data_IF_211573840785
#
_entry.id   IF_211573840785
#
_cell.length_a   1.000
_cell.length_b   1.000
_cell.length_c   1.000
_cell.angle_alpha   90.00
_cell.angle_beta   90.00
_cell.angle_gamma   90.00
#
_symmetry.space_group_name_H-M   'P 1'
#
loop_
_entity.id
_entity.type
_entity.pdbx_description
1 polymer ?
#
# COMPACT_ATOMS: atom_id res chain seq x y z
N UNK A 1 -16.96 -31.45 13.21
CA UNK A 1 -16.37 -30.14 12.22
C UNK A 1 -15.56 -29.07 12.50
N UNK A 2 -14.14 -29.12 12.13
CA UNK A 2 -13.54 -27.76 12.47
C UNK A 2 -13.69 -26.73 11.90
N UNK A 3 -14.33 -25.87 13.11
CA UNK A 3 -14.81 -24.04 13.09
C UNK A 3 -14.28 -23.49 11.66
N UNK A 4 -14.86 -22.51 10.79
CA UNK A 4 -14.44 -21.87 9.84
C UNK A 4 -13.40 -21.14 10.62
N UNK A 5 -12.41 -20.35 9.63
CA UNK A 5 -11.37 -19.65 10.55
C UNK A 5 -11.88 -18.30 10.30
N UNK A 6 -11.51 -17.33 11.45
CA UNK A 6 -11.78 -16.10 11.51
C UNK A 6 -11.24 -14.92 10.44
N UNK A 7 -9.66 -15.56 10.77
CA UNK A 7 -9.08 -14.57 9.46
C UNK A 7 -8.88 -15.51 8.23
N UNK A 8 -8.12 -14.83 7.21
CA UNK A 8 -7.75 -15.33 5.87
C UNK A 8 -6.72 -14.87 5.86
N UNK A 9 -5.48 -15.39 5.80
CA UNK A 9 -4.43 -14.50 5.46
C UNK A 9 -3.71 -14.72 4.11
N UNK A 10 -3.83 -13.66 3.17
CA UNK A 10 -3.41 -13.89 1.80
C UNK A 10 -1.81 -13.23 1.52
N UNK A 11 -1.23 -14.51 1.18
CA UNK A 11 0.16 -14.35 0.70
C UNK A 11 0.74 -14.54 -0.62
N UNK A 12 0.80 -13.19 -1.50
CA UNK A 12 1.41 -13.28 -2.89
C UNK A 12 2.86 -13.52 -2.45
N UNK A 13 3.16 -14.36 -3.25
CA UNK A 13 4.98 -15.18 -3.15
C UNK A 13 5.32 -15.23 -4.80
N UNK A 14 6.17 -14.40 -4.92
CA UNK A 14 7.06 -14.82 -6.31
C UNK A 14 8.50 -14.42 -6.19
N UNK A 15 9.38 -15.04 -6.41
CA UNK A 15 11.25 -15.02 -6.35
C UNK A 15 11.47 -15.42 -4.91
N UNK A 16 10.61 -15.28 -3.69
CA UNK A 16 10.87 -15.16 -2.79
C UNK A 16 11.63 -16.26 -1.42
N UNK A 17 12.22 -17.22 -1.63
CA UNK A 17 13.10 -18.02 -1.38
C UNK A 17 13.74 -17.85 0.15
N UNK A 18 14.85 -16.50 0.05
CA UNK A 18 15.50 -16.01 0.88
C UNK A 18 14.14 -15.45 2.55
N UNK A 19 12.97 -14.89 2.24
CA UNK A 19 12.20 -14.04 3.34
C UNK A 19 11.21 -14.91 3.40
N UNK A 20 10.75 -16.35 2.65
CA UNK A 20 9.80 -16.93 2.44
C UNK A 20 9.22 -17.69 4.35
N UNK A 21 9.91 -17.92 4.39
CA UNK A 21 9.92 -18.66 6.09
C UNK A 21 10.28 -18.05 6.90
N UNK A 22 10.64 -16.72 6.89
CA UNK A 22 10.53 -15.70 8.39
C UNK A 22 9.09 -15.66 7.35
N UNK A 23 8.61 -15.06 6.93
CA UNK A 23 7.20 -14.79 6.23
C UNK A 23 6.35 -15.74 7.11
N UNK A 24 5.84 -16.98 6.79
CA UNK A 24 5.56 -17.83 7.13
C UNK A 24 5.35 -18.19 8.59
N UNK A 25 6.38 -18.59 8.95
CA UNK A 25 6.54 -18.78 10.26
C UNK A 25 6.01 -17.69 11.06
N UNK A 26 6.06 -16.17 10.48
CA UNK A 26 5.37 -14.92 11.95
C UNK A 26 4.38 -15.01 11.91
N UNK A 27 3.48 -15.91 10.65
CA UNK A 27 1.81 -16.15 10.79
C UNK A 27 1.46 -16.94 11.43
N UNK A 28 2.39 -18.29 11.60
CA UNK A 28 1.96 -19.63 12.31
C UNK A 28 1.97 -19.29 13.75
N UNK A 29 3.23 -18.73 14.15
CA UNK A 29 3.95 -17.96 15.20
C UNK A 29 2.57 -17.02 16.14
N UNK A 30 1.42 -16.65 15.84
CA UNK A 30 0.28 -16.04 16.07
C UNK A 30 -0.27 -16.57 17.63
N UNK A 31 -0.36 -15.36 18.54
CA UNK A 31 -1.05 -15.51 19.38
C UNK A 31 -2.48 -16.34 19.21
N UNK A 32 -3.42 -15.45 17.79
CA UNK A 32 -4.68 -15.32 17.67
C UNK A 32 -4.39 -16.96 16.73
N UNK A 33 -5.15 -18.32 17.28
CA UNK A 33 -5.52 -19.27 16.31
C UNK A 33 -6.07 -19.62 14.96
N UNK A 34 -7.33 -18.91 15.37
CA UNK A 34 -8.27 -19.09 14.14
C UNK A 34 -8.58 -18.43 13.01
N UNK A 35 -7.33 -18.58 12.05
CA UNK A 35 -6.84 -18.64 10.98
C UNK A 35 -6.47 -19.26 9.90
N UNK A 36 -6.47 -19.41 8.67
CA UNK A 36 -5.95 -20.01 7.29
C UNK A 36 -5.02 -19.04 6.98
N UNK A 37 -3.58 -19.66 6.19
CA UNK A 37 -2.68 -18.97 5.18
C UNK A 37 -3.61 -19.24 3.85
N UNK A 38 -3.39 -18.35 2.97
CA UNK A 38 -3.83 -18.90 1.66
C UNK A 38 -2.48 -18.12 0.99
N UNK A 39 -1.64 -18.70 0.44
CA UNK A 39 -0.25 -19.02 -0.15
C UNK A 39 -0.20 -19.37 -1.54
N UNK A 40 -0.02 -18.36 -2.64
CA UNK A 40 -0.26 -18.53 -4.06
C UNK A 40 1.18 -18.24 -4.77
N UNK A 41 1.53 -19.09 -4.92
CA UNK A 41 2.85 -18.61 -5.68
C UNK A 41 2.67 -18.55 -7.24
N UNK A 42 3.49 -17.08 -7.70
CA UNK A 42 2.69 -16.57 -8.91
C UNK A 42 3.87 -17.20 -9.72
N UNK A 43 4.43 -18.54 -10.30
CA UNK A 43 5.48 -18.53 -10.79
C UNK A 43 6.64 -18.43 -11.00
N UNK A 44 6.76 -18.33 -9.39
CA UNK A 44 8.33 -18.25 -9.07
C UNK A 44 9.73 -19.70 -9.71
N UNK A 45 10.71 -19.01 -10.05
CA UNK A 45 11.69 -19.60 -10.42
C UNK A 45 12.64 -20.14 -9.55
N UNK A 46 12.85 -19.93 -8.15
CA UNK A 46 13.45 -20.02 -6.96
C UNK A 46 12.80 -21.10 -6.40
N UNK A 47 13.42 -21.67 -4.99
CA UNK A 47 12.90 -22.66 -4.18
C UNK A 47 11.57 -22.11 -3.81
N UNK A 48 10.90 -21.02 -3.76
CA UNK A 48 9.58 -20.74 -3.06
C UNK A 48 8.35 -21.43 -2.99
N UNK A 49 8.03 -22.26 -4.38
CA UNK A 49 7.05 -23.37 -4.15
C UNK A 49 7.54 -24.53 -3.40
N UNK A 50 8.69 -24.80 -3.81
CA UNK A 50 8.91 -25.75 -3.17
C UNK A 50 8.49 -25.77 -1.36
N UNK A 51 9.65 -24.75 -0.70
CA UNK A 51 9.22 -24.14 0.42
C UNK A 51 8.00 -23.88 0.81
N UNK A 52 6.72 -23.82 0.05
CA UNK A 52 5.21 -23.65 0.38
C UNK A 52 4.63 -25.23 0.83
N UNK A 53 5.46 -26.70 -0.02
CA UNK A 53 4.65 -26.95 -0.23
C UNK A 53 5.09 -27.95 1.05
N UNK A 54 6.41 -27.74 1.33
CA UNK A 54 7.41 -28.50 2.87
C UNK A 54 6.39 -27.65 3.75
N UNK A 55 5.78 -26.57 4.22
CA UNK A 55 4.69 -26.15 5.37
C UNK A 55 3.64 -26.35 5.09
N UNK A 56 2.79 -26.54 3.63
CA UNK A 56 1.74 -27.11 3.70
C UNK A 56 1.47 -28.67 4.37
N UNK A 57 2.64 -29.47 4.13
CA UNK A 57 2.78 -30.86 4.45
C UNK A 57 2.71 -31.11 6.04
N UNK A 58 3.24 -29.91 6.80
CA UNK A 58 3.15 -29.76 8.60
C UNK A 58 2.57 -28.94 9.13
N UNK A 59 1.62 -27.92 8.22
CA UNK A 59 0.30 -27.24 8.88
C UNK A 59 -0.66 -27.20 8.28
N UNK A 60 -1.88 -27.92 8.92
CA UNK A 60 -3.35 -27.85 7.89
C UNK A 60 -3.85 -26.90 8.11
N UNK A 61 -3.70 -25.44 8.31
CA UNK A 61 -4.19 -23.82 8.65
C UNK A 61 -3.05 -23.06 6.80
N UNK A 62 -2.10 -24.09 6.38
CA UNK A 62 -1.85 -23.13 5.00
C UNK A 62 -2.33 -24.32 4.08
N UNK A 63 -2.77 -23.19 2.89
CA UNK A 63 -3.55 -23.76 1.64
C UNK A 63 -2.13 -23.14 0.68
N UNK A 64 -1.12 -24.08 -0.30
CA UNK A 64 -0.88 -23.36 -1.20
C UNK A 64 -1.59 -24.08 -2.49
N UNK A 65 -1.20 -22.63 -3.54
CA UNK A 65 -1.43 -22.99 -4.62
C UNK A 65 -0.27 -22.58 -5.55
N UNK A 66 0.05 -23.21 -7.21
CA UNK A 66 0.84 -22.32 -7.93
C UNK A 66 0.14 -22.58 -9.56
N UNK A 67 0.71 -21.37 -9.73
CA UNK A 67 0.22 -21.30 -11.66
C UNK A 67 1.28 -19.97 -12.14
N UNK A 68 1.02 -20.01 -13.16
CA UNK A 68 1.68 -19.04 -14.60
C UNK A 68 1.87 -17.36 -13.84
N UNK A 69 2.89 -16.63 -13.69
CA UNK A 69 3.06 -15.40 -13.10
C UNK A 69 1.80 -14.64 -13.89
N UNK A 70 1.00 -13.89 -13.22
CA UNK A 70 -0.10 -12.77 -13.37
C UNK A 70 0.10 -11.67 -12.12
N UNK A 71 1.33 -11.43 -12.51
CA UNK A 71 1.16 -10.25 -10.83
C UNK A 71 0.83 -10.58 -9.66
N UNK A 72 1.18 -9.87 -8.68
CA UNK A 72 0.47 -9.51 -7.42
C UNK A 72 -0.63 -9.24 -7.01
N UNK A 73 -1.23 -8.04 -8.01
CA UNK A 73 -3.13 -7.21 -8.11
C UNK A 73 -3.68 -9.26 -8.32
N UNK A 74 -3.15 -9.58 -9.54
CA UNK A 74 -4.24 -11.10 -9.92
C UNK A 74 -3.93 -11.94 -8.22
N UNK A 75 -3.06 -11.80 -7.72
CA UNK A 75 -2.63 -13.11 -6.72
C UNK A 75 -3.18 -12.74 -5.61
N UNK A 76 -3.64 -11.44 -5.04
CA UNK A 76 -4.28 -10.91 -3.91
C UNK A 76 -5.95 -11.47 -4.55
N UNK A 77 -6.28 -11.19 -5.91
CA UNK A 77 -7.95 -11.12 -6.08
C UNK A 77 -7.97 -12.46 -5.68
N UNK A 78 -7.15 -13.34 -6.14
CA UNK A 78 -7.67 -14.74 -6.16
C UNK A 78 -7.91 -15.25 -5.10
N UNK A 79 -6.55 -14.68 -3.91
CA UNK A 79 -6.69 -15.17 -2.86
C UNK A 79 -8.32 -14.61 -1.74
N UNK A 80 -8.55 -13.79 -2.59
CA UNK A 80 -10.32 -13.11 -1.51
C UNK A 80 -10.90 -14.13 -2.04
N UNK A 81 -10.92 -14.57 -3.22
CA UNK A 81 -11.65 -15.41 -3.88
C UNK A 81 -11.76 -16.93 -3.14
N UNK A 82 -10.70 -17.07 -2.65
CA UNK A 82 -10.64 -18.37 -1.81
C UNK A 82 -10.28 -18.14 -0.78
N UNK A 83 -11.01 -17.34 0.54
CA UNK A 83 -10.74 -17.10 1.31
C UNK A 83 -12.03 -17.98 1.69
N UNK A 84 -11.98 -18.38 3.32
CA UNK A 84 -13.05 -18.64 3.95
C UNK A 84 -13.27 -17.85 4.99
N UNK A 85 -12.24 -17.03 5.58
CA UNK A 85 -12.56 -16.15 6.95
C UNK A 85 -13.60 -15.45 6.84
N UNK A 86 -13.96 -14.66 7.79
CA UNK A 86 -14.68 -13.73 8.00
C UNK A 86 -14.04 -12.14 7.44
N UNK A 87 -12.56 -12.14 7.63
CA UNK A 87 -11.80 -11.26 7.91
C UNK A 87 -10.73 -11.33 6.98
N UNK A 88 -10.08 -10.55 5.81
CA UNK A 88 -9.32 -10.76 5.09
C UNK A 88 -7.84 -9.74 5.43
N UNK A 89 -6.56 -10.74 5.78
CA UNK A 89 -5.32 -9.78 5.47
C UNK A 89 -4.47 -9.91 4.70
N UNK A 90 -3.44 -9.31 4.16
CA UNK A 90 -2.53 -9.10 2.67
C UNK A 90 -1.44 -8.81 3.97
N UNK A 91 -0.10 -10.23 3.53
CA UNK A 91 0.86 -9.96 4.07
C UNK A 91 2.11 -10.69 3.03
N UNK A 92 3.24 -9.17 2.01
CA UNK A 92 4.11 -9.80 1.34
C UNK A 92 5.16 -10.95 1.89
N UNK A 93 5.24 -11.98 1.12
CA UNK A 93 6.07 -12.68 1.18
C UNK A 93 7.64 -12.29 1.65
N UNK A 94 8.12 -11.20 1.73
CA UNK A 94 9.58 -10.77 1.89
C UNK A 94 9.10 -9.93 3.37
N UNK A 95 8.25 -9.92 3.98
CA UNK A 95 7.51 -9.14 5.13
C UNK A 95 7.39 -9.98 6.05
N UNK A 96 7.03 -9.27 7.60
CA UNK A 96 6.83 -10.49 8.69
C UNK A 96 5.99 -9.34 9.61
N UNK A 97 5.27 -10.50 10.41
CA UNK A 97 4.39 -9.51 11.59
C UNK A 97 4.92 -10.12 13.34
N UNK A 98 4.01 -9.04 14.06
CA UNK A 98 4.73 -9.51 15.68
C UNK A 98 3.75 -10.39 15.85
N UNK A 99 4.38 -11.07 16.85
CA UNK A 99 3.41 -11.94 17.19
C UNK A 99 1.61 -11.79 17.88
N UNK A 100 1.49 -10.87 18.44
CA UNK A 100 0.18 -10.46 18.40
C UNK A 100 -0.77 -10.01 17.32
N UNK A 101 -0.35 -9.75 15.96
CA UNK A 101 -0.69 -8.63 15.18
C UNK A 101 -2.21 -9.32 14.89
N UNK A 102 -2.43 -10.87 14.15
CA UNK A 102 -3.87 -11.23 14.44
C UNK A 102 -4.63 -10.61 15.61
N UNK A 103 -4.14 -11.08 16.88
CA UNK A 103 -4.87 -10.90 17.66
C UNK A 103 -5.57 -9.61 17.64
N UNK A 104 -4.25 -8.43 17.54
CA UNK A 104 -4.50 -6.99 18.17
C UNK A 104 -5.89 -6.75 16.84
N UNK A 105 -5.80 -6.62 15.57
CA UNK A 105 -6.60 -6.61 14.75
C UNK A 105 -8.28 -7.18 14.48
N UNK A 106 -8.16 -9.02 15.38
CA UNK A 106 -9.13 -9.29 15.46
C UNK A 106 -10.00 -8.49 16.45
N UNK A 107 -9.50 -8.39 17.21
CA UNK A 107 -10.39 -7.33 18.59
C UNK A 107 -11.01 -6.50 17.96
N UNK A 108 -9.94 -5.41 17.32
CA UNK A 108 -10.56 -3.99 16.79
C UNK A 108 -11.59 -3.93 15.92
N UNK A 109 -11.52 -5.21 14.82
CA UNK A 109 -12.40 -5.14 13.89
C UNK A 109 -13.44 -6.24 14.58
N UNK A 110 -13.37 -6.82 15.50
CA UNK A 110 -14.96 -7.96 15.71
C UNK A 110 -15.45 -7.07 16.35
N UNK A 111 -15.27 -6.11 17.57
CA UNK A 111 -16.24 -5.59 18.50
C UNK A 111 -16.84 -4.34 17.55
N UNK A 112 -16.70 -3.77 16.67
CA UNK A 112 -17.58 -2.69 15.70
C UNK A 112 -18.44 -3.29 14.48
N UNK A 113 -18.34 -2.22 13.99
CA UNK A 113 -19.21 -2.44 12.56
C UNK A 113 -18.39 -1.82 10.96
N UNK A 114 -16.40 -1.91 11.66
CA UNK A 114 -15.72 -0.85 10.86
C UNK A 114 -15.69 -2.19 9.84
N UNK A 115 -15.94 -1.99 7.99
CA UNK A 115 -15.42 -2.69 7.27
C UNK A 115 -13.76 -3.02 6.99
N UNK A 116 -13.26 -2.03 7.82
CA UNK A 116 -11.91 -2.08 7.63
C UNK A 116 -11.20 -1.42 8.94
N UNK A 117 -9.89 -1.96 9.37
CA UNK A 117 -9.21 -1.40 10.57
C UNK A 117 -7.56 -0.89 10.09
N UNK A 118 -6.92 -0.17 10.03
CA UNK A 118 -5.56 0.02 9.57
C UNK A 118 -4.85 0.33 10.89
N UNK A 119 -3.72 -0.07 11.04
CA UNK A 119 -2.45 -0.01 11.49
C UNK A 119 -1.62 0.60 10.70
N UNK A 120 -0.37 0.67 11.57
CA UNK A 120 1.09 1.49 11.50
C UNK A 120 1.75 0.17 10.59
N UNK A 121 2.87 0.78 10.40
CA UNK A 121 3.78 -0.28 10.12
C UNK A 121 5.42 0.33 9.85
N UNK A 122 6.61 -0.15 10.20
CA UNK A 122 7.69 -0.03 10.49
C UNK A 122 8.82 -0.77 9.41
N UNK A 123 9.69 0.04 8.88
CA UNK A 123 10.40 -0.26 7.80
C UNK A 123 11.64 -0.82 8.26
N UNK A 124 12.37 -2.21 8.35
CA UNK A 124 13.53 -2.80 9.22
C UNK A 124 14.22 -3.02 7.92
N UNK A 125 15.88 -3.35 8.54
CA UNK A 125 17.08 -3.85 8.03
C UNK A 125 16.90 -5.22 7.76
N UNK A 126 17.68 -5.78 7.80
CA UNK A 126 18.33 -6.89 7.86
C UNK A 126 18.29 -7.52 9.01
N UNK A 127 18.97 -6.86 9.93
CA UNK A 127 19.35 -6.75 11.26
C UNK A 127 18.23 -7.01 12.07
N UNK A 128 16.93 -6.54 11.95
CA UNK A 128 15.67 -6.52 12.16
C UNK A 128 15.30 -4.95 12.81
N UNK A 129 16.54 -4.23 12.79
CA UNK A 129 16.61 -2.79 13.20
C UNK A 129 15.56 -1.53 12.43
N UNK A 130 14.89 -1.48 13.34
CA UNK A 130 13.98 -0.03 12.03
C UNK A 130 14.40 0.87 12.18
N UNK A 131 14.43 0.64 10.80
CA UNK A 131 14.86 2.35 10.03
C UNK A 131 13.89 3.44 10.31
N UNK A 132 12.59 3.31 9.99
CA UNK A 132 11.15 4.26 10.43
C UNK A 132 9.66 3.62 10.59
N UNK A 133 9.03 4.43 11.27
CA UNK A 133 7.74 3.60 11.60
C UNK A 133 6.77 5.10 10.64
N UNK A 134 5.65 4.43 10.36
CA UNK A 134 4.44 5.23 10.06
C UNK A 134 3.68 4.87 10.87
N UNK A 135 3.01 5.24 12.34
CA UNK A 135 2.48 5.63 13.37
C UNK A 135 1.08 6.49 12.81
N UNK A 136 -0.30 5.68 12.67
CA UNK A 136 -1.73 6.09 12.64
C UNK A 136 -2.09 6.75 13.36
N UNK A 137 -2.82 8.00 14.02
CA UNK A 137 -3.51 8.82 14.24
C UNK A 137 -4.67 8.31 14.53
N UNK A 138 -5.64 8.99 14.72
CA UNK A 138 -7.06 8.86 14.59
C UNK A 138 -7.90 9.76 13.58
N UNK A 139 -7.39 10.69 13.46
CA UNK A 139 -7.49 11.58 12.78
C UNK A 139 -7.71 10.95 11.12
N UNK A 140 -9.08 11.41 10.66
CA UNK A 140 -9.42 10.86 9.02
C UNK A 140 -8.37 10.97 7.98
N UNK A 141 -7.51 11.97 7.85
CA UNK A 141 -6.07 12.06 7.12
C UNK A 141 -4.95 10.59 7.90
N UNK A 142 -4.87 10.08 8.86
CA UNK A 142 -4.27 8.61 8.79
C UNK A 142 -4.27 7.93 7.65
N UNK A 143 -5.68 7.57 7.54
CA UNK A 143 -5.75 6.61 6.40
C UNK A 143 -4.90 6.58 5.47
N UNK A 144 -4.60 8.05 4.80
CA UNK A 144 -4.34 8.36 3.44
C UNK A 144 -3.02 8.21 3.49
N UNK A 145 -1.91 8.06 4.80
CA UNK A 145 -0.47 7.97 5.27
C UNK A 145 0.00 6.62 4.50
N UNK A 146 -0.73 5.60 4.84
CA UNK A 146 -0.22 4.25 4.04
C UNK A 146 -1.49 4.07 3.13
N UNK A 147 -0.75 3.36 2.08
CA UNK A 147 -1.66 2.88 0.83
C UNK A 147 -1.17 1.79 0.56
N UNK A 148 -0.73 1.11 1.63
CA UNK A 148 -0.72 -0.51 1.41
C UNK A 148 -1.61 -1.10 1.56
N UNK A 149 -1.99 -2.78 0.93
CA UNK A 149 -2.76 -2.99 1.34
C UNK A 149 -2.81 -3.95 2.24
N UNK A 150 -1.41 -3.78 3.07
CA UNK A 150 -0.93 -4.46 4.21
C UNK A 150 -0.81 -3.63 5.40
N UNK A 151 -0.71 -3.92 6.88
CA UNK A 151 -0.88 -3.47 7.90
C UNK A 151 -2.42 -3.15 8.11
N UNK A 152 -3.50 -3.96 7.80
CA UNK A 152 -4.81 -3.96 7.57
C UNK A 152 -5.25 -5.02 7.71
N UNK A 153 -6.77 -5.22 8.27
CA UNK A 153 -7.98 -5.95 8.72
C UNK A 153 -9.09 -5.41 7.32
N UNK A 154 -9.60 -6.17 6.83
CA UNK A 154 -11.00 -6.47 5.74
C UNK A 154 -11.82 -6.99 6.22
N UNK A 155 -13.18 -6.44 6.52
CA UNK A 155 -14.56 -7.43 6.39
C UNK A 155 -14.48 -7.87 4.94
N UNK A 156 -14.15 -9.57 4.80
CA UNK A 156 -14.65 -10.00 3.87
C UNK A 156 -15.81 -9.61 3.05
N UNK A 157 -16.79 -9.72 3.32
CA UNK A 157 -18.27 -9.49 3.27
C UNK A 157 -18.29 -7.69 2.44
N UNK A 158 -17.42 -6.93 3.07
CA UNK A 158 -17.46 -5.95 2.65
C UNK A 158 -16.81 -5.91 1.00
N UNK A 159 -15.72 -6.46 0.63
CA UNK A 159 -14.85 -6.56 0.08
C UNK A 159 -15.62 -7.04 -1.69
N UNK A 160 -16.53 -8.27 -1.19
CA UNK A 160 -16.98 -9.08 -2.19
C UNK A 160 -18.80 -7.75 -2.21
N UNK A 161 -19.08 -7.82 -1.11
CA UNK A 161 -20.45 -6.94 -2.11
C UNK A 161 -20.20 -5.56 -2.26
N UNK A 162 -18.81 -5.12 -2.47
CA UNK A 162 -18.48 -3.62 -3.42
C UNK A 162 -17.41 -4.25 -4.43
N UNK A 163 -17.28 -5.38 -4.96
CA UNK A 163 -16.80 -6.09 -6.05
C UNK A 163 -15.66 -5.38 -6.06
N UNK A 164 -14.84 -5.37 -4.38
CA UNK A 164 -13.44 -4.53 -4.80
C UNK A 164 -12.45 -5.29 -4.90
N UNK A 165 -11.77 -5.17 -5.86
CA UNK A 165 -10.73 -5.73 -6.46
C UNK A 165 -9.09 -4.94 -6.87
N UNK A 166 -8.24 -5.46 -6.61
CA UNK A 166 -6.92 -4.97 -7.39
C UNK A 166 -7.39 -4.88 -8.56
N UNK A 167 -6.72 -3.36 -9.17
CA UNK A 167 -6.59 -3.37 -10.62
C UNK A 167 -6.00 -3.58 -11.52
N UNK A 168 -5.78 -4.22 -12.81
CA UNK A 168 -4.74 -4.87 -13.68
C UNK A 168 -4.22 -3.90 -14.09
N UNK A 169 -2.58 -3.44 -13.47
CA UNK A 169 -1.84 -2.45 -13.77
C UNK A 169 -0.60 -3.05 -13.11
N UNK A 170 0.26 -2.20 -14.17
CA UNK A 170 1.68 -2.63 -13.39
C UNK A 170 1.92 -1.43 -12.58
N UNK A 171 1.70 -0.31 -11.96
CA UNK A 171 1.79 0.37 -11.17
C UNK A 171 0.45 1.06 -10.59
N UNK A 172 1.12 1.39 -8.75
CA UNK A 172 -0.26 1.78 -8.64
C UNK A 172 -1.51 1.27 -7.72
N UNK A 173 -1.39 -0.25 -8.35
CA UNK A 173 -2.76 -1.00 -8.02
C UNK A 173 -2.79 -1.23 -6.61
N UNK A 174 -2.07 -1.40 -5.72
CA UNK A 174 -2.43 -1.24 -4.21
C UNK A 174 -3.18 0.37 -3.69
N UNK A 175 -2.72 1.61 -4.57
CA UNK A 175 -2.95 3.07 -4.22
C UNK A 175 -4.75 2.73 -4.45
N UNK A 176 -4.79 2.05 -6.07
CA UNK A 176 -6.42 2.09 -6.73
C UNK A 176 -7.20 1.12 -5.46
N UNK A 177 -6.50 0.13 -5.38
CA UNK A 177 -7.51 -0.11 -4.11
C UNK A 177 -7.86 0.16 -2.71
N UNK A 178 -6.93 0.74 -2.34
CA UNK A 178 -6.84 1.58 -0.83
C UNK A 178 -7.62 2.32 -0.89
N UNK A 179 -7.41 3.61 -2.18
CA UNK A 179 -8.54 4.89 -2.45
C UNK A 179 -9.95 4.00 -3.10
N UNK A 180 -9.73 3.17 -3.29
CA UNK A 180 -11.55 2.42 -3.60
C UNK A 180 -12.18 2.17 -2.47
N UNK A 181 -11.26 1.42 -1.28
CA UNK A 181 -11.93 0.86 0.12
C UNK A 181 -12.09 2.61 0.53
N UNK A 182 -11.38 3.57 0.63
CA UNK A 182 -11.80 4.94 1.49
C UNK A 182 -12.61 5.21 0.45
N UNK A 183 -13.56 5.36 -0.17
CA UNK A 183 -14.38 5.40 -1.34
C UNK A 183 -15.47 5.08 -1.25
N UNK A 184 -15.63 4.11 -1.15
CA UNK A 184 -16.81 2.67 -0.50
C UNK A 184 -17.14 3.11 0.55
N UNK A 185 -16.43 3.33 2.07
CA UNK A 185 -16.99 2.73 3.51
C UNK A 185 -16.23 4.44 4.12
N UNK A 186 -17.53 4.44 4.85
CA UNK A 186 -16.59 5.53 6.05
C UNK A 186 -17.02 4.48 6.73
N UNK A 187 -17.21 3.72 7.57
CA UNK A 187 -16.44 2.97 8.47
C UNK A 187 -15.42 2.33 8.46
N UNK A 188 -14.32 3.16 8.32
CA UNK A 188 -12.62 2.36 8.70
C UNK A 188 -12.36 3.45 9.36
N UNK A 189 -11.46 2.72 10.03
CA UNK A 189 -10.84 3.00 11.27
C UNK A 189 -9.42 2.90 11.41
N UNK A 190 -8.49 3.96 12.09
CA UNK A 190 -6.99 3.83 12.02
C UNK A 190 -6.85 3.33 13.41
N UNK A 191 -5.97 2.51 13.94
CA UNK A 191 -5.39 2.26 15.62
C UNK A 191 -3.49 2.49 15.29
N UNK A 192 -3.35 3.05 16.65
CA UNK A 192 -2.25 3.13 16.49
C UNK A 192 -0.44 2.21 16.56
N UNK A 193 -1.32 1.07 16.13
CA UNK A 193 -0.69 -0.30 16.64
C UNK A 193 0.50 -0.20 14.85
N UNK A 194 1.57 -0.61 15.20
CA UNK A 194 2.90 -1.01 14.46
C UNK A 194 2.85 -1.98 14.46
N UNK A 195 2.45 -3.07 14.15
CA UNK A 195 2.59 -4.85 14.17
C UNK A 195 3.18 -5.37 13.03
N UNK A 196 3.51 -4.46 11.94
CA UNK A 196 3.54 -5.11 10.19
C UNK A 196 5.24 -4.26 10.51
N UNK A 197 5.86 -5.63 9.99
CA UNK A 197 7.22 -5.92 10.06
C UNK A 197 7.94 -4.95 8.42
N UNK A 198 8.02 -4.28 7.37
CA UNK A 198 8.11 -3.82 6.18
C UNK A 198 9.37 -4.26 5.86
N UNK A 199 10.16 -5.20 5.55
CA UNK A 199 11.41 -5.63 5.32
C UNK A 199 12.11 -4.77 3.82
N UNK A 200 13.53 -4.34 4.53
CA UNK A 200 14.24 -3.61 3.23
C UNK A 200 14.81 -4.77 2.28
N UNK A 201 14.29 -4.98 1.06
CA UNK A 201 15.14 -5.94 0.26
C UNK A 201 15.56 -4.87 -1.05
N UNK A 202 16.66 -5.08 -0.98
CA UNK A 202 17.02 -3.99 -1.92
C UNK A 202 17.01 -4.41 -3.14
N UNK A 203 16.64 -5.59 -3.92
CA UNK A 203 15.75 -6.36 -5.20
C UNK A 203 14.27 -6.04 -5.58
N UNK A 204 13.85 -5.46 -4.41
CA UNK A 204 11.84 -5.28 -4.13
C UNK A 204 11.69 -4.18 -5.36
N UNK A 205 10.20 -4.55 -5.73
CA UNK A 205 10.03 -3.71 -7.18
C UNK A 205 9.98 -2.13 -6.94
N UNK A 206 9.61 -1.89 -5.30
CA UNK A 206 9.70 -0.49 -4.80
C UNK A 206 11.16 -0.21 -5.06
N UNK A 207 12.23 -0.54 -5.21
CA UNK A 207 13.94 -0.03 -4.61
C UNK A 207 13.99 -0.18 -6.42
N UNK A 208 13.68 -0.98 -7.49
CA UNK A 208 14.33 -1.13 -8.26
C UNK A 208 13.63 -0.21 -9.69
N UNK A 209 12.29 -0.01 -9.33
CA UNK A 209 11.36 1.13 -10.23
C UNK A 209 11.69 2.11 -10.44
N UNK A 210 11.98 2.65 -9.30
CA UNK A 210 11.83 3.81 -9.19
C UNK A 210 13.24 4.84 -9.60
N UNK A 211 13.98 4.39 -10.22
CA UNK A 211 15.04 4.77 -11.34
C UNK A 211 14.64 6.10 -12.49
N UNK A 212 14.35 7.16 -12.39
CA UNK A 212 13.84 7.83 -13.15
C UNK A 212 12.13 7.64 -13.51
N UNK A 213 12.02 8.56 -14.54
CA UNK A 213 10.62 8.36 -15.25
C UNK A 213 10.46 7.43 -16.13
N UNK A 214 10.06 6.05 -15.80
CA UNK A 214 9.97 4.95 -16.54
C UNK A 214 8.96 5.11 -17.19
N UNK A 215 9.11 4.85 -18.72
CA UNK A 215 8.00 5.40 -20.49
C UNK A 215 6.98 4.51 -20.11
N UNK A 216 7.10 3.52 -19.19
CA UNK A 216 5.84 1.89 -19.44
C UNK A 216 5.07 2.41 -18.00
N UNK A 217 5.56 3.27 -17.52
CA UNK A 217 4.15 3.55 -16.16
C UNK A 217 3.91 5.33 -16.51
N UNK A 218 2.35 5.30 -16.81
CA UNK A 218 1.94 6.24 -17.18
C UNK A 218 1.37 6.96 -16.22
N UNK A 219 1.62 8.06 -15.32
CA UNK A 219 0.98 8.81 -14.39
C UNK A 219 0.08 9.61 -14.27
N UNK A 220 -0.50 10.23 -15.51
CA UNK A 220 -1.79 10.12 -16.04
C UNK A 220 -3.03 9.23 -15.65
N UNK A 221 -2.31 7.95 -16.67
CA UNK A 221 -3.64 6.91 -16.35
C UNK A 221 -3.89 6.80 -15.02
N UNK A 222 -2.97 6.58 -13.95
CA UNK A 222 -3.17 6.67 -12.91
C UNK A 222 -3.93 7.88 -12.09
N UNK A 223 -3.84 8.64 -12.43
CA UNK A 223 -4.32 10.13 -12.09
C UNK A 223 -6.08 10.18 -12.38
N UNK A 224 -6.37 9.53 -13.63
CA UNK A 224 -7.32 9.59 -14.67
C UNK A 224 -8.26 7.97 -13.68
N UNK A 225 -7.87 7.20 -13.55
CA UNK A 225 -8.59 5.93 -12.39
C UNK A 225 -8.57 6.99 -10.81
N UNK A 226 -7.52 7.39 -10.31
CA UNK A 226 -8.10 7.92 -9.28
C UNK A 226 -9.21 8.68 -9.37
N UNK A 227 -9.04 9.85 -10.30
CA UNK A 227 -10.09 10.68 -10.35
C UNK A 227 -11.78 9.40 -10.45
N UNK A 228 -11.39 8.80 -11.33
CA UNK A 228 -12.94 8.22 -11.81
C UNK A 228 -13.50 7.34 -10.30
N UNK A 229 -12.65 6.99 -9.54
CA UNK A 229 -13.36 6.13 -8.05
C UNK A 229 -13.22 6.83 -7.07
N UNK A 230 -13.65 8.66 -7.40
CA UNK A 230 -14.00 9.44 -6.42
C UNK A 230 -15.41 9.74 -6.49
N UNK A 231 -16.32 9.82 -5.45
CA UNK A 231 -17.96 10.07 -5.78
C UNK A 231 -17.71 11.78 -6.08
N UNK A 232 -19.06 12.36 -6.64
CA UNK A 232 -18.44 13.97 -6.73
C UNK A 232 -19.05 14.69 -5.69
N UNK A 233 -19.69 13.63 -4.51
CA UNK A 233 -20.29 14.38 -3.46
C UNK A 233 -19.47 13.38 -2.06
N UNK A 234 -18.24 12.74 -2.76
CA UNK A 234 -17.27 12.65 -1.18
C UNK A 234 -17.07 13.61 -0.63
N UNK A 235 -17.30 12.85 0.97
CA UNK A 235 -17.36 13.59 2.05
C UNK A 235 -15.73 14.70 2.38
N UNK A 236 -14.88 13.49 2.04
CA UNK A 236 -13.36 13.48 2.27
C UNK A 236 -12.50 14.16 1.05
N UNK A 237 -13.09 14.65 0.19
CA UNK A 237 -12.38 15.17 -1.24
C UNK A 237 -11.36 16.40 -0.85
N UNK A 238 -11.25 17.09 -0.06
CA UNK A 238 -10.11 17.97 0.41
C UNK A 238 -8.85 17.18 1.01
N UNK A 239 -9.19 15.97 1.31
CA UNK A 239 -7.97 14.86 1.91
C UNK A 239 -7.71 14.28 0.86
N UNK A 240 -8.39 13.87 -0.05
CA UNK A 240 -8.05 12.66 -1.64
C UNK A 240 -7.02 14.43 -2.52
N UNK A 241 -7.78 15.38 -2.73
CA UNK A 241 -6.66 16.28 -3.24
C UNK A 241 -5.54 16.94 -2.86
N UNK A 242 -5.53 16.97 -1.37
CA UNK A 242 -4.26 17.13 -1.03
C UNK A 242 -3.88 15.77 -0.94
N UNK A 243 -3.62 14.44 -1.09
CA UNK A 243 -3.22 12.61 -1.17
C UNK A 243 -2.99 13.21 -2.59
N UNK A 244 -3.38 13.16 -3.67
CA UNK A 244 -3.51 13.30 -4.97
C UNK A 244 -1.82 14.71 -5.07
N UNK A 245 -1.90 15.97 -4.34
CA UNK A 245 -0.45 16.97 -4.57
C UNK A 245 0.42 16.29 -3.76
N UNK A 246 0.07 15.10 -2.86
CA UNK A 246 1.44 14.78 -2.08
C UNK A 246 1.97 13.63 -2.92
N UNK A 247 1.33 12.36 -3.84
CA UNK A 247 1.59 11.46 -4.64
C UNK A 247 2.46 12.19 -5.76
N UNK A 248 2.06 13.28 -6.06
CA UNK A 248 2.47 14.12 -7.33
C UNK A 248 3.76 14.20 -7.16
N UNK A 249 4.00 14.48 -6.34
CA UNK A 249 5.42 15.25 -5.75
C UNK A 249 6.03 14.14 -5.14
N UNK A 250 6.13 12.90 -4.87
CA UNK A 250 6.67 11.96 -4.69
C UNK A 250 7.01 12.02 -5.92
N UNK A 251 6.23 11.47 -6.87
CA UNK A 251 6.39 11.00 -8.65
C UNK A 251 7.81 12.05 -8.99
N UNK A 252 7.67 12.92 -8.74
CA UNK A 252 8.33 13.91 -9.56
C UNK A 252 9.64 14.15 -8.45
N UNK A 253 9.72 13.83 -7.12
CA UNK A 253 11.11 13.65 -6.56
C UNK A 253 11.59 12.77 -6.74
N UNK A 254 11.14 11.17 -6.92
CA UNK A 254 11.88 10.38 -7.09
C UNK A 254 12.20 9.91 -8.73
N UNK A 255 11.29 9.95 -9.55
CA UNK A 255 11.77 9.76 -10.41
C UNK A 255 12.67 11.25 -11.30
N UNK A 256 12.32 12.21 -10.73
CA UNK A 256 13.36 13.63 -11.44
C UNK A 256 14.91 13.60 -10.56
N UNK A 257 14.98 13.10 -9.83
CA UNK A 257 16.17 12.43 -8.95
C UNK A 257 17.10 11.86 -10.38
N UNK A 258 16.65 10.88 -10.88
CA UNK A 258 17.43 10.08 -11.82
C UNK A 258 17.29 10.54 -13.25
N UNK A 259 16.58 11.49 -13.96
CA UNK A 259 15.86 12.00 -14.87
C UNK A 259 16.56 13.40 -15.40
N UNK A 260 16.71 13.61 -16.49
CA UNK A 260 16.51 15.19 -17.08
C UNK A 260 16.01 16.32 -16.67
N UNK A 261 16.80 17.33 -16.18
CA UNK A 261 15.64 18.63 -16.27
C UNK A 261 14.93 18.77 -17.15
N UNK A 262 14.93 18.39 -18.00
CA UNK A 262 13.35 18.78 -19.53
C UNK A 262 12.36 17.85 -19.02
N UNK A 263 13.18 16.56 -18.72
CA UNK A 263 11.90 15.53 -18.57
C UNK A 263 11.25 15.82 -17.03
N UNK A 264 12.13 16.42 -16.26
CA UNK A 264 10.95 16.53 -15.02
C UNK A 264 10.15 17.78 -15.29
N UNK A 265 10.57 19.13 -16.43
CA UNK A 265 9.65 19.91 -16.28
C UNK A 265 8.42 19.21 -17.30
N UNK A 266 8.44 18.31 -18.11
CA UNK A 266 7.72 18.03 -19.07
C UNK A 266 6.88 17.39 -17.83
N UNK A 267 7.37 16.36 -17.31
CA UNK A 267 6.04 15.72 -15.81
C UNK A 267 5.35 16.26 -15.35
N UNK A 268 5.93 18.04 -14.58
CA UNK A 268 5.32 18.45 -13.87
C UNK A 268 4.39 19.13 -14.65
N UNK A 269 5.19 19.84 -15.66
CA UNK A 269 3.62 20.55 -17.10
C UNK A 269 2.40 19.57 -16.86
N UNK A 270 2.63 18.14 -17.47
CA UNK A 270 1.82 16.90 -17.73
C UNK A 270 0.55 17.09 -16.26
N UNK A 271 1.09 16.94 -15.08
CA UNK A 271 0.37 16.83 -14.02
C UNK A 271 -0.04 18.14 -13.56
N UNK A 272 0.28 19.37 -13.40
CA UNK A 272 -0.27 20.30 -13.05
C UNK A 272 -1.44 20.61 -14.09
N UNK A 273 -1.08 20.38 -15.49
CA UNK A 273 -2.74 20.78 -16.62
C UNK A 273 -3.34 19.60 -16.52
N UNK A 274 -2.89 18.68 -15.64
CA UNK A 274 -4.30 17.42 -15.71
C UNK A 274 -4.96 17.78 -14.19
N UNK A 275 -4.24 18.06 -12.99
CA UNK A 275 -4.91 18.33 -11.86
C UNK A 275 -5.76 20.10 -12.06
N UNK A 276 -5.69 20.86 -12.74
CA UNK A 276 -5.93 22.13 -13.03
C UNK A 276 -7.44 21.66 -13.94
N UNK A 277 -7.43 20.69 -15.32
CA UNK A 277 -8.47 20.43 -16.09
C UNK A 277 -9.58 19.39 -15.13
N UNK A 278 -8.95 18.71 -14.31
CA UNK A 278 -10.18 17.81 -13.17
C UNK A 278 -10.14 18.43 -12.26
N UNK A 279 -9.90 19.72 -11.95
CA UNK A 279 -10.24 20.29 -10.27
C UNK A 279 -9.76 20.04 -9.07
N UNK A 280 -8.68 19.23 -9.38
CA UNK A 280 -7.97 18.38 -8.23
C UNK A 280 -7.23 19.13 -7.54
N UNK A 281 -7.02 20.55 -7.87
CA UNK A 281 -5.78 21.61 -7.20
C UNK A 281 -6.52 21.51 -5.50
N UNK A 282 -5.45 21.00 -4.84
CA UNK A 282 -6.00 21.10 -3.32
C UNK A 282 -5.77 22.19 -2.72
N UNK A 283 -6.82 22.42 -1.73
CA UNK A 283 -7.06 23.85 -1.01
C UNK A 283 -6.36 23.91 0.49
N UNK A 284 -6.19 22.29 0.70
CA UNK A 284 -5.51 22.59 2.11
C UNK A 284 -3.98 22.74 2.08
N UNK A 285 -3.57 23.69 3.21
CA UNK A 285 -2.34 24.06 3.95
C UNK A 285 -1.53 23.47 4.05
N UNK A 286 -0.64 22.83 4.26
CA UNK A 286 0.41 22.13 4.51
C UNK A 286 0.31 22.08 6.38
N UNK A 287 -0.06 23.32 6.64
CA UNK A 287 -0.52 23.50 8.19
C UNK A 287 -1.99 23.58 8.36
N UNK A 288 -2.84 23.04 7.58
CA UNK A 288 -3.86 22.57 8.35
C UNK A 288 -3.81 21.53 9.53
N UNK A 289 -4.99 21.67 10.38
CA UNK A 289 -5.17 20.69 11.57
C UNK A 289 -5.92 19.24 11.29
N UNK A 290 -6.44 19.62 9.94
CA UNK A 290 -7.11 17.93 9.52
C UNK A 290 -5.76 17.02 8.99
N UNK A 291 -4.37 17.93 8.38
CA UNK A 291 -3.88 16.90 8.00
C UNK A 291 -2.27 16.94 9.21
N UNK A 292 -2.66 17.29 10.16
CA UNK A 292 -1.73 17.70 11.46
C UNK A 292 -0.12 16.48 11.52
N UNK A 293 -1.17 14.98 11.82
CA UNK A 293 0.02 13.74 11.47
C UNK A 293 0.83 13.86 10.55
N UNK A 294 0.71 13.93 9.56
CA UNK A 294 1.45 14.12 8.22
C UNK A 294 2.94 14.42 8.79
N UNK A 295 4.07 13.61 7.98
CA UNK A 295 5.46 13.85 8.75
C UNK A 295 6.01 14.74 8.32
N UNK A 296 6.87 15.65 9.29
CA UNK A 296 6.94 16.83 9.23
C UNK A 296 8.27 17.23 7.93
N UNK A 297 8.96 16.09 7.25
CA UNK A 297 9.81 16.26 6.19
C UNK A 297 9.00 16.43 5.18
N UNK A 298 7.65 15.29 5.10
CA UNK A 298 6.49 15.57 4.07
C UNK A 298 6.23 17.45 3.56
N UNK A 299 5.05 17.75 4.33
CA UNK A 299 4.87 18.89 4.83
C UNK A 299 5.71 20.08 4.22
N UNK A 300 7.19 19.77 4.64
CA UNK A 300 9.00 20.57 4.49
C UNK A 300 9.06 20.75 3.08
N UNK A 301 8.84 19.54 2.61
CA UNK A 301 9.07 19.55 1.12
C UNK A 301 8.01 19.89 0.48
N UNK A 302 6.57 19.81 0.59
CA UNK A 302 5.50 19.92 0.04
C UNK A 302 5.06 21.72 -0.12
N UNK A 303 5.83 22.67 1.15
CA UNK A 303 5.45 23.86 1.36
C UNK A 303 7.14 24.15 0.43
N UNK A 304 8.27 23.78 0.56
CA UNK A 304 9.31 24.37 -0.41
C UNK A 304 9.29 24.36 -1.50
N UNK A 305 8.11 23.16 -2.10
CA UNK A 305 7.95 22.95 -4.16
C UNK A 305 6.87 24.21 -4.21
N UNK A 306 5.83 24.37 -2.80
CA UNK A 306 5.28 25.45 -3.28
C UNK A 306 5.62 26.85 -3.62
N UNK A 307 6.99 27.07 -2.63
CA UNK A 307 7.65 28.38 -2.66
C UNK A 307 8.40 28.54 -4.00
N UNK A 308 8.92 27.03 -4.11
CA UNK A 308 9.92 27.18 -5.42
C UNK A 308 8.54 27.46 -6.76
N UNK A 309 7.49 27.51 -6.92
CA UNK A 309 6.88 27.44 -8.03
C UNK A 309 6.25 29.05 -7.62
N UNK A 310 6.19 29.70 -6.76
CA UNK A 310 5.08 30.97 -6.53
C UNK A 310 6.21 32.10 -6.71
N UNK A 311 7.64 31.72 -6.82
CA UNK A 311 9.01 32.69 -7.07
C UNK A 311 8.81 32.16 -8.32
N UNK A 312 8.87 31.06 -9.16
CA UNK A 312 9.03 31.17 -10.84
C UNK A 312 10.28 30.44 -10.72
N UNK A 313 10.83 29.87 -9.26
CA UNK A 313 12.43 28.82 -9.35
C UNK A 313 12.65 27.79 -10.49
N UNK A 314 11.15 27.25 -10.58
CA UNK A 314 11.40 25.61 -11.34
C UNK A 314 12.07 25.12 -12.27
N UNK A 315 12.92 26.23 -12.93
CA UNK A 315 13.27 25.51 -13.99
C UNK A 315 15.16 25.80 -13.14
N UNK A 316 15.08 26.94 -12.44
CA UNK A 316 16.14 26.66 -11.77
C UNK A 316 16.57 25.02 -10.53
N UNK A 317 15.36 25.05 -9.77
CA UNK A 317 15.36 23.84 -9.38
C UNK A 317 15.49 22.62 -9.85
N UNK A 318 15.16 22.14 -11.16
CA UNK A 318 15.36 21.15 -12.10
C UNK A 318 16.51 20.79 -12.37
N UNK A 319 17.42 21.74 -12.85
CA UNK A 319 18.33 22.06 -13.26
C UNK A 319 19.20 21.55 -12.35
N UNK A 320 18.99 21.60 -11.10
CA UNK A 320 20.36 21.84 -9.60
C UNK A 320 19.53 20.35 -8.84
N UNK A 321 18.45 20.00 -9.44
CA UNK A 321 18.34 18.70 -8.56
C UNK A 321 18.50 17.11 -9.39
N UNK A 322 17.98 17.76 -10.95
CA UNK A 322 18.12 16.47 -11.51
C UNK A 322 19.38 16.03 -11.91
N UNK A 323 20.25 14.80 -12.25
CA UNK A 323 21.42 14.06 -12.44
C UNK A 323 21.68 12.91 -13.48
N UNK A 324 20.38 13.25 -14.34
CA UNK A 324 20.44 12.58 -15.76
C UNK A 324 20.50 13.32 -16.64
#
# INVERSE_FOLDING_TARGET
MKEAPKISVIIPVYNAELYLKRCIDSVLNQSFKSFEIIAIDDGSKDNSFKILNEYQQFSPNIRTLSRENKGAAYTRNEGIKLAKGEFIMFIDSDDYINPDYLQVFYDEISSGIDDAVIGGLQRVNQDGKQLFSIQLGKDKWSKYRSISPCARIYRKKFLVDNELSFPDIPLAEDLLFSLTVYTKSENIRTIPYCGYNWFYNENSASNTLNKGFNPNLDIKNVLDRIAAIIPKDFSETKLIKFFIKKFTLYWLLDGGRYSTSAEFLRQYKEINDWIRINGMKSTLSVFNREIRDERFMVKLAMFTMNLIEKVGLLKLFAKLYCKG
#
